data_IF_631499207639
#
_entry.id   IF_631499207639
#
_cell.length_a   1.000
_cell.length_b   1.000
_cell.length_c   1.000
_cell.angle_alpha   90.00
_cell.angle_beta   90.00
_cell.angle_gamma   90.00
#
_symmetry.space_group_name_H-M   'P 1'
#
loop_
_entity.id
_entity.type
_entity.pdbx_description
1 polymer ?
#
# COMPACT_ATOMS: atom_id res chain seq x y z
N UNK A 1 -19.87 -13.55 10.06
CA UNK A 1 -19.40 -14.52 9.19
C UNK A 1 -18.31 -13.59 8.91
N UNK A 2 -16.98 -13.79 9.05
CA UNK A 2 -15.95 -13.32 8.47
C UNK A 2 -15.90 -13.55 6.93
N UNK A 3 -15.94 -13.31 5.91
CA UNK A 3 -15.88 -13.53 4.72
C UNK A 3 -14.26 -13.66 4.42
N UNK A 4 -13.80 -14.70 4.22
CA UNK A 4 -11.72 -14.94 3.91
C UNK A 4 -12.19 -14.44 2.61
N UNK A 5 -12.35 -13.50 2.26
CA UNK A 5 -11.84 -12.48 0.55
C UNK A 5 -11.02 -11.75 0.53
N UNK A 6 -10.19 -12.26 0.66
CA UNK A 6 -8.47 -11.85 0.76
C UNK A 6 -8.53 -11.86 -0.88
N UNK A 7 -7.82 -10.89 -1.69
CA UNK A 7 -7.68 -10.58 -3.02
C UNK A 7 -6.51 -11.84 -3.68
N UNK A 8 -6.64 -12.33 -4.61
CA UNK A 8 -5.26 -13.40 -4.84
C UNK A 8 -4.45 -12.59 -5.62
N UNK A 9 -3.47 -12.37 -4.96
CA UNK A 9 -1.94 -12.27 -5.25
C UNK A 9 -1.14 -12.47 -6.32
N UNK A 10 -0.63 -12.25 -7.73
CA UNK A 10 0.04 -12.58 -8.12
C UNK A 10 1.32 -11.74 -8.27
N UNK A 11 2.65 -12.21 -7.29
CA UNK A 11 3.81 -11.25 -7.34
C UNK A 11 4.53 -11.99 -7.98
N UNK A 12 5.43 -10.69 -8.83
CA UNK A 12 6.99 -10.72 -9.87
C UNK A 12 8.10 -9.83 -8.93
N UNK A 13 9.09 -10.38 -9.15
CA UNK A 13 10.56 -9.90 -9.04
C UNK A 13 10.80 -9.17 -9.98
N UNK A 14 11.40 -7.31 -9.55
CA UNK A 14 11.35 -6.46 -10.26
C UNK A 14 13.20 -6.46 -10.86
N UNK A 15 14.05 -5.70 -11.04
CA UNK A 15 15.46 -5.40 -11.53
C UNK A 15 15.61 -4.69 -10.27
N UNK A 16 14.75 -3.64 -9.70
CA UNK A 16 14.95 -2.74 -8.70
C UNK A 16 14.78 -3.91 -7.56
N UNK A 17 15.81 -3.51 -6.77
CA UNK A 17 15.92 -3.89 -5.35
C UNK A 17 14.48 -3.65 -4.64
N UNK A 18 14.36 -4.83 -3.58
CA UNK A 18 13.24 -4.76 -2.57
C UNK A 18 11.85 -3.99 -3.87
N UNK A 19 12.06 -4.13 -4.31
CA UNK A 19 10.35 -4.16 -5.57
C UNK A 19 9.97 -4.89 -6.13
N UNK A 20 8.71 -5.17 -5.90
CA UNK A 20 7.99 -6.39 -6.32
C UNK A 20 7.00 -5.63 -6.85
N UNK A 21 6.16 -6.44 -8.38
CA UNK A 21 5.05 -6.07 -8.81
C UNK A 21 4.64 -7.11 -8.43
N UNK A 22 2.84 -6.68 -8.76
CA UNK A 22 1.80 -7.50 -7.93
C UNK A 22 0.51 -7.28 -8.91
N UNK A 23 0.10 -8.08 -8.96
CA UNK A 23 -1.84 -8.32 -9.65
C UNK A 23 -2.45 -8.62 -8.74
N UNK A 24 -3.61 -7.81 -8.14
CA UNK A 24 -4.77 -8.50 -7.90
C UNK A 24 -5.84 -8.62 -9.01
N UNK A 25 -5.93 -10.23 -8.58
CA UNK A 25 -7.07 -11.11 -8.34
C UNK A 25 -8.61 -11.14 -7.99
N UNK A 26 -9.42 -10.60 -8.08
CA UNK A 26 -10.65 -11.16 -8.22
C UNK A 26 -11.10 -12.84 -8.34
N UNK A 27 -12.46 -13.20 -7.71
CA UNK A 27 -12.69 -14.64 -7.68
C UNK A 27 -12.63 -15.23 -8.98
N UNK A 28 -13.27 -14.24 -10.04
CA UNK A 28 -13.15 -14.54 -11.54
C UNK A 28 -11.95 -14.85 -11.97
N UNK A 29 -10.49 -14.69 -11.43
CA UNK A 29 -9.40 -14.40 -11.74
C UNK A 29 -8.87 -13.35 -12.49
N UNK A 30 -9.74 -12.53 -12.76
CA UNK A 30 -9.40 -11.35 -13.21
C UNK A 30 -8.71 -10.05 -12.43
N UNK A 31 -7.73 -9.47 -13.66
CA UNK A 31 -6.91 -8.54 -13.13
C UNK A 31 -7.80 -7.38 -12.88
N UNK A 32 -7.71 -6.91 -11.22
CA UNK A 32 -9.05 -5.44 -10.84
C UNK A 32 -7.57 -4.55 -10.71
N UNK A 33 -6.53 -5.10 -10.36
CA UNK A 33 -5.16 -4.12 -10.04
C UNK A 33 -4.07 -4.39 -10.48
N UNK A 34 -2.93 -3.58 -10.58
CA UNK A 34 -1.56 -3.36 -10.78
C UNK A 34 -1.02 -2.71 -9.59
N UNK A 35 0.22 -3.42 -8.89
CA UNK A 35 0.80 -2.91 -7.75
C UNK A 35 2.34 -3.14 -7.68
N UNK A 36 2.84 -2.07 -7.04
CA UNK A 36 4.55 -1.91 -7.07
C UNK A 36 4.35 -2.09 -5.17
N UNK A 37 5.21 -2.96 -5.14
CA UNK A 37 5.17 -3.49 -3.42
C UNK A 37 6.56 -3.20 -3.12
N UNK A 38 7.19 -2.46 -1.86
CA UNK A 38 8.04 -2.14 -1.62
C UNK A 38 8.38 -2.00 -0.38
N UNK A 39 8.72 -3.37 0.16
CA UNK A 39 9.19 -3.32 1.78
C UNK A 39 10.04 -2.41 2.39
N UNK A 40 9.62 -1.79 3.11
CA UNK A 40 9.64 -0.08 4.21
C UNK A 40 11.01 -1.47 5.55
N UNK A 41 11.76 -2.12 5.92
CA UNK A 41 12.33 -2.77 6.81
C UNK A 41 13.29 -1.28 7.62
N UNK A 42 13.10 -1.41 8.59
CA UNK A 42 13.69 -0.67 10.30
C UNK A 42 15.45 -1.02 9.42
N UNK A 43 16.47 -0.21 9.36
CA UNK A 43 18.11 -0.08 9.40
C UNK A 43 18.49 -1.13 11.13
N UNK A 44 19.86 -1.59 10.22
CA UNK A 44 20.50 -1.42 11.73
C UNK A 44 20.44 -0.57 12.47
N UNK A 45 20.00 -0.79 13.93
CA UNK A 45 20.54 0.30 14.85
C UNK A 45 22.15 0.71 14.84
N UNK A 46 23.00 0.14 14.68
CA UNK A 46 24.61 0.29 14.32
C UNK A 46 24.94 1.00 13.30
N UNK A 47 23.93 1.44 12.46
CA UNK A 47 23.84 2.33 11.51
C UNK A 47 22.89 3.44 11.40
N UNK A 48 22.63 3.59 12.67
CA UNK A 48 21.95 4.75 12.93
C UNK A 48 22.09 5.42 14.29
N UNK A 49 22.37 6.90 14.63
CA UNK A 49 22.51 7.81 15.76
C UNK A 49 21.82 6.82 17.13
N UNK A 50 22.08 6.65 17.70
CA UNK A 50 21.69 6.48 19.25
C UNK A 50 20.39 7.02 19.98
N UNK A 51 19.62 7.95 19.64
CA UNK A 51 18.77 8.70 19.61
C UNK A 51 17.61 8.71 18.38
N UNK A 52 18.16 8.02 17.52
CA UNK A 52 16.91 7.72 16.19
C UNK A 52 15.98 6.94 16.67
N UNK A 53 14.58 7.38 16.07
CA UNK A 53 13.71 6.58 16.64
C UNK A 53 13.73 4.84 16.83
N UNK A 54 12.74 4.56 17.03
CA UNK A 54 12.08 3.07 17.00
C UNK A 54 11.16 2.87 16.00
N UNK A 55 11.55 2.26 14.80
CA UNK A 55 9.61 2.22 13.86
C UNK A 55 10.00 0.42 13.64
N UNK A 56 8.32 0.37 13.12
CA UNK A 56 7.79 -1.05 13.06
C UNK A 56 8.41 -0.88 10.98
N UNK A 57 8.56 -1.92 10.88
CA UNK A 57 8.36 -2.51 9.56
C UNK A 57 7.10 -2.54 8.91
N UNK A 58 6.53 -1.62 7.32
CA UNK A 58 5.50 -1.49 6.91
C UNK A 58 5.78 -1.88 5.50
N UNK A 59 4.92 -1.97 4.65
CA UNK A 59 4.50 -1.42 3.08
C UNK A 59 4.49 -0.79 2.31
N UNK A 60 4.89 -0.13 1.85
CA UNK A 60 4.96 0.65 1.17
C UNK A 60 4.02 0.01 -0.44
N UNK A 61 2.66 0.19 -1.00
CA UNK A 61 1.97 0.05 -1.91
C UNK A 61 1.94 0.82 -2.85
N UNK A 62 2.39 1.08 -4.17
CA UNK A 62 2.32 1.96 -5.30
C UNK A 62 1.00 1.86 -5.78
N UNK A 63 -0.05 2.21 -6.00
CA UNK A 63 -1.10 1.55 -7.28
C UNK A 63 -1.05 2.58 -8.37
N UNK A 64 -0.31 1.65 -9.34
CA UNK A 64 -0.10 2.01 -10.89
C UNK A 64 -1.64 1.74 -11.57
N UNK A 65 -2.45 1.30 -11.54
CA UNK A 65 -3.80 0.99 -11.94
C UNK A 65 -4.55 -0.13 -11.32
N UNK A 66 -6.01 0.28 -10.93
CA UNK A 66 -6.88 -0.26 -10.25
C UNK A 66 -8.53 -0.16 -10.84
N UNK A 67 -9.52 -0.77 -10.90
CA UNK A 67 -11.03 -0.62 -11.31
C UNK A 67 -10.82 -0.22 -9.65
N UNK A 68 -11.22 1.25 -9.34
CA UNK A 68 -11.49 1.71 -8.01
C UNK A 68 -12.55 2.73 -7.95
N UNK A 69 -13.40 2.79 -6.90
CA UNK A 69 -14.12 4.25 -6.59
C UNK A 69 -13.89 4.77 -5.60
N UNK A 70 -14.89 5.91 -5.23
CA UNK A 70 -14.91 6.23 -3.42
C UNK A 70 -15.88 5.78 -3.14
N UNK A 71 -16.56 4.41 -3.41
CA UNK A 71 -17.41 3.45 -2.88
C UNK A 71 -16.91 2.17 -2.03
N UNK A 72 -16.00 1.93 -3.26
CA UNK A 72 -15.04 0.42 -3.16
C UNK A 72 -13.46 0.48 -2.72
N UNK A 73 -13.05 2.23 -2.59
CA UNK A 73 -11.70 2.53 -2.29
C UNK A 73 -11.26 1.64 -0.93
N UNK A 74 -12.36 1.91 0.02
CA UNK A 74 -11.57 1.61 1.37
C UNK A 74 -11.73 -0.62 1.49
N UNK A 75 -12.79 -1.08 0.56
CA UNK A 75 -13.03 -2.32 0.77
C UNK A 75 -11.60 -2.47 0.26
N UNK A 76 -11.44 -2.38 -0.82
CA UNK A 76 -9.98 -2.37 -1.75
C UNK A 76 -8.70 -2.36 -1.04
N UNK A 77 -8.18 -1.95 -0.34
CA UNK A 77 -7.13 -1.21 0.35
C UNK A 77 -7.32 -2.24 1.59
N UNK A 78 -8.04 -2.23 2.21
CA UNK A 78 -8.61 -3.79 3.62
C UNK A 78 -8.02 -5.20 3.19
N UNK A 79 -8.68 -5.47 1.72
CA UNK A 79 -8.59 -6.82 1.41
C UNK A 79 -6.97 -6.94 0.91
N UNK A 80 -6.52 -5.87 -0.39
CA UNK A 80 -5.42 -5.84 -0.59
C UNK A 80 -4.45 -6.06 0.89
N UNK A 81 -4.36 -5.40 1.99
CA UNK A 81 -3.77 -5.18 2.77
C UNK A 81 -3.74 -6.52 3.80
N UNK A 82 -4.71 -7.18 3.68
CA UNK A 82 -4.77 -8.61 4.62
C UNK A 82 -4.23 -9.33 3.69
N UNK A 83 -4.22 -9.63 2.40
CA UNK A 83 -3.26 -10.51 1.34
C UNK A 83 -1.62 -10.16 0.93
N UNK A 84 -1.41 -8.97 1.32
CA UNK A 84 0.10 -8.55 1.41
C UNK A 84 0.75 -8.44 2.43
N UNK A 85 -0.15 -8.27 3.89
CA UNK A 85 0.40 -8.73 5.07
C UNK A 85 1.08 -10.06 5.48
N UNK A 86 -0.29 -10.72 5.03
CA UNK A 86 0.42 -12.35 4.90
C UNK A 86 0.90 -13.00 4.14
N UNK A 87 1.37 -12.42 2.95
CA UNK A 87 2.08 -12.83 1.93
C UNK A 87 3.66 -12.45 2.19
N UNK A 88 3.54 -11.91 2.65
CA UNK A 88 5.38 -10.89 2.84
C UNK A 88 5.80 -11.06 4.67
N UNK A 89 4.65 -11.19 5.40
CA UNK A 89 4.91 -11.25 7.26
C UNK A 89 6.05 -13.03 6.90
N UNK A 90 6.87 -12.82 7.51
CA UNK A 90 7.91 -14.27 8.14
C UNK A 90 7.89 -14.43 9.28
N UNK A 91 8.34 -15.81 9.70
CA UNK A 91 8.47 -15.80 11.18
C UNK A 91 9.44 -14.84 11.48
N UNK A 92 10.22 -14.00 10.95
CA UNK A 92 11.45 -13.10 11.67
C UNK A 92 10.95 -11.61 11.12
N UNK A 93 9.64 -11.12 10.31
CA UNK A 93 8.88 -10.18 10.25
C UNK A 93 7.49 -10.00 10.03
N UNK A 94 7.27 -9.16 11.15
CA UNK A 94 5.74 -9.14 10.64
C UNK A 94 5.83 -7.49 10.77
N UNK A 95 5.17 -6.72 9.10
CA UNK A 95 4.73 -5.84 8.60
C UNK A 95 3.45 -5.11 9.71
N UNK A 96 3.43 -3.82 9.97
CA UNK A 96 2.24 -3.25 10.51
C UNK A 96 0.97 -3.14 10.00
N UNK A 97 1.69 -2.44 8.57
CA UNK A 97 0.33 -1.85 7.95
C UNK A 97 1.07 -1.52 6.82
N UNK A 98 0.30 -1.44 5.88
CA UNK A 98 0.14 -1.27 4.21
C UNK A 98 -0.40 0.20 4.20
N UNK A 99 0.75 1.20 3.79
CA UNK A 99 0.48 2.42 3.32
C UNK A 99 0.06 2.98 1.33
N UNK A 100 -0.63 3.01 1.18
CA UNK A 100 -1.20 3.22 -0.07
C UNK A 100 -0.86 4.38 -0.87
N UNK A 101 -0.14 4.56 -2.13
CA UNK A 101 -0.02 5.77 -3.04
C UNK A 101 -0.61 5.45 -4.32
N UNK A 102 -0.80 6.33 -4.52
CA UNK A 102 -1.77 6.55 -5.38
C UNK A 102 -1.52 7.87 -6.18
N UNK A 103 -0.27 7.60 -7.50
CA UNK A 103 0.05 8.41 -8.50
C UNK A 103 -0.13 9.40 -8.73
N UNK A 104 -1.14 8.86 -9.02
CA UNK A 104 -2.29 10.08 -9.87
C UNK A 104 -3.77 9.63 -9.76
N UNK A 105 -4.22 9.86 -8.44
CA UNK A 105 -5.68 9.76 -7.77
C UNK A 105 -6.80 10.02 -8.93
N UNK A 106 -7.02 10.11 -9.97
CA UNK A 106 -8.10 10.85 -10.77
C UNK A 106 -9.38 10.96 -10.30
N UNK A 107 -9.94 9.83 -9.65
CA UNK A 107 -11.19 10.76 -9.08
C UNK A 107 -11.67 11.30 -7.87
N UNK A 108 -9.89 11.67 -7.12
CA UNK A 108 -9.91 12.49 -6.05
C UNK A 108 -9.75 14.30 -6.24
N UNK A 109 -9.60 14.14 -7.98
CA UNK A 109 -9.45 15.69 -8.50
C UNK A 109 -10.96 16.02 -9.31
N UNK A 110 -11.66 14.91 -9.21
CA UNK A 110 -13.04 15.33 -9.76
C UNK A 110 -13.68 15.46 -8.46
N UNK A 111 -14.11 15.24 -7.09
CA UNK A 111 -14.31 15.54 -6.56
C UNK A 111 -14.94 16.84 -6.62
N UNK A 112 -15.97 17.79 -6.59
CA UNK A 112 -16.28 18.89 -6.13
C UNK A 112 -15.53 19.92 -4.78
N UNK A 113 -14.71 20.76 -4.97
CA UNK A 113 -14.07 21.67 -4.05
C UNK A 113 -12.66 20.72 -4.17
N UNK A 114 -12.09 19.88 -4.89
CA UNK A 114 -10.79 19.08 -4.86
C UNK A 114 -9.49 20.36 -5.13
N UNK A 115 -10.30 20.98 -6.10
CA UNK A 115 -9.02 22.04 -6.49
C UNK A 115 -9.26 24.03 -6.18
N UNK A 116 -10.53 23.69 -5.31
CA UNK A 116 -10.82 24.95 -5.10
C UNK A 116 -10.11 26.04 -3.71
N UNK A 117 -9.91 25.02 -3.20
CA UNK A 117 -9.15 25.37 -1.70
C UNK A 117 -7.71 25.07 -1.91
N UNK A 118 -6.80 26.03 -1.70
CA UNK A 118 -5.35 26.38 -1.69
C UNK A 118 -5.31 25.27 0.02
N UNK A 119 -3.78 25.18 -0.13
CA UNK A 119 -3.82 24.65 1.28
C UNK A 119 -3.20 25.65 1.99
N UNK A 120 -3.86 25.82 3.31
CA UNK A 120 -3.57 26.40 4.02
C UNK A 120 -2.45 26.06 5.24
N UNK A 121 -1.47 27.01 4.66
CA UNK A 121 -0.07 27.10 5.78
C UNK A 121 -0.68 26.59 7.14
N UNK A 122 -0.90 25.59 7.55
CA UNK A 122 -1.00 25.31 9.22
C UNK A 122 0.22 24.69 9.60
N UNK A 123 1.03 25.88 10.81
CA UNK A 123 2.06 25.05 11.20
C UNK A 123 1.96 23.73 11.78
N UNK A 124 2.34 23.12 11.45
CA UNK A 124 3.00 21.95 12.31
C UNK A 124 3.47 21.64 12.85
N UNK A 125 2.69 21.64 14.44
CA UNK A 125 2.87 21.79 16.30
C UNK A 125 3.63 20.55 15.87
#
# INVERSE_FOLDING_TARGET
MVNNNAYTLRLAKTLFENIYAAQVLNDNKDVIGKLRIMPCLPVDRSLVPADAPEVSPFLLVIVDDADINKDNLIDFEERVSYALLKRFSTETVAFAHCQFYYPSPAFIFEQPGATDTPITDTPVM
#
